data_IF_800738819711
#
_entry.id   IF_800738819711
#
_cell.length_a   1.000
_cell.length_b   1.000
_cell.length_c   1.000
_cell.angle_alpha   90.00
_cell.angle_beta   90.00
_cell.angle_gamma   90.00
#
_symmetry.space_group_name_H-M   'P 1'
#
loop_
_entity.id
_entity.type
_entity.pdbx_description
1 polymer ?
#
# COMPACT_ATOMS: atom_id res chain seq x y z
N UNK A 1 -9.45 2.24 -4.23
CA UNK A 1 -7.94 1.70 -4.36
C UNK A 1 -7.44 0.54 -5.18
N UNK A 2 -7.27 0.91 -6.85
CA UNK A 2 -6.62 0.24 -7.44
C UNK A 2 -6.19 -1.48 -7.11
N UNK A 3 -6.54 -2.13 -8.53
CA UNK A 3 -5.62 -3.25 -7.83
C UNK A 3 -4.12 -3.49 -7.67
N UNK A 4 -3.51 -4.65 -7.16
CA UNK A 4 -2.19 -4.56 -6.79
C UNK A 4 -1.76 -3.52 -5.99
N UNK A 5 -2.28 -2.85 -5.92
CA UNK A 5 -1.98 -1.99 -4.54
C UNK A 5 -1.52 -2.20 -3.37
N UNK A 6 -0.45 -1.97 -2.84
CA UNK A 6 0.17 -1.99 -1.44
C UNK A 6 0.08 -0.17 -0.43
N UNK A 7 -0.76 -1.28 0.69
CA UNK A 7 -0.88 0.07 1.64
C UNK A 7 -0.13 -0.07 2.81
N UNK A 8 0.72 0.61 3.19
CA UNK A 8 1.69 0.34 4.45
C UNK A 8 1.07 0.27 5.41
N UNK A 9 1.67 -0.56 6.93
CA UNK A 9 0.92 -0.44 7.96
C UNK A 9 0.78 1.05 9.09
N UNK A 10 -0.68 1.19 9.11
CA UNK A 10 -0.55 2.43 10.01
C UNK A 10 -1.06 3.49 8.69
N UNK A 11 -1.08 3.53 7.05
CA UNK A 11 -1.66 4.09 6.85
C UNK A 11 -2.91 4.87 6.86
N UNK A 12 -3.01 6.21 7.41
CA UNK A 12 -4.46 6.50 7.47
C UNK A 12 -4.98 7.41 5.15
N UNK A 13 -5.91 6.45 5.24
CA UNK A 13 -6.67 7.38 3.89
C UNK A 13 -7.80 7.71 4.29
N UNK A 14 -8.14 9.20 3.81
CA UNK A 14 -9.02 9.93 4.62
C UNK A 14 -10.55 9.95 2.98
N UNK A 15 -11.16 10.75 3.09
CA UNK A 15 -12.49 10.92 2.54
C UNK A 15 -11.76 11.51 0.69
N UNK A 16 -12.90 10.66 0.24
CA UNK A 16 -12.82 10.65 -1.34
C UNK A 16 -11.32 10.64 -1.80
N UNK A 17 -10.51 10.48 -1.62
CA UNK A 17 -9.36 10.11 -2.19
C UNK A 17 -9.67 9.00 -3.31
N UNK A 18 -8.85 8.82 -4.61
CA UNK A 18 -8.67 7.68 -4.99
C UNK A 18 -7.04 7.53 -5.55
N UNK A 19 -6.92 6.20 -5.45
CA UNK A 19 -5.54 5.29 -5.32
C UNK A 19 -5.34 4.61 -6.55
N UNK A 20 -4.87 5.01 -7.59
CA UNK A 20 -4.91 4.25 -8.95
C UNK A 20 -4.31 3.01 -8.60
N UNK A 21 -3.45 1.79 -9.10
CA UNK A 21 -3.57 0.37 -9.59
C UNK A 21 -2.01 0.69 -8.96
N UNK A 22 -1.28 -0.46 -8.70
CA UNK A 22 0.38 -0.73 -8.61
C UNK A 22 0.69 -0.03 -7.72
N UNK A 23 0.41 0.86 -6.91
CA UNK A 23 0.61 1.88 -6.07
C UNK A 23 1.24 1.30 -4.47
N UNK A 24 2.17 1.89 -4.39
CA UNK A 24 2.83 1.71 -2.91
C UNK A 24 2.70 2.97 -2.02
N UNK A 25 2.01 2.90 -0.73
CA UNK A 25 1.38 3.63 0.12
C UNK A 25 2.51 3.29 1.06
N UNK A 26 3.54 4.38 1.69
CA UNK A 26 4.14 4.08 2.76
C UNK A 26 3.72 3.63 4.17
N UNK A 27 4.45 3.37 5.14
CA UNK A 27 3.63 2.58 6.60
C UNK A 27 3.72 4.10 7.02
N UNK A 28 2.55 4.51 7.50
CA UNK A 28 2.02 5.91 8.47
C UNK A 28 2.01 7.01 7.49
N UNK A 29 1.87 7.03 6.32
CA UNK A 29 1.69 7.59 5.42
C UNK A 29 0.18 8.40 5.78
N UNK A 30 0.04 9.49 5.18
CA UNK A 30 -1.50 9.92 5.43
C UNK A 30 -1.84 10.85 3.95
N UNK A 31 -2.97 10.50 3.39
CA UNK A 31 -3.53 10.82 2.48
C UNK A 31 -4.62 11.54 2.18
N UNK A 32 -4.27 12.69 2.37
CA UNK A 32 -5.58 14.03 2.56
C UNK A 32 -7.00 13.70 1.71
N UNK A 33 -7.93 14.72 1.99
CA UNK A 33 -9.07 14.21 1.49
C UNK A 33 -8.99 14.70 0.22
N UNK A 34 -9.52 14.07 -0.52
CA UNK A 34 -9.81 15.02 -2.28
C UNK A 34 -8.64 14.47 -3.06
N UNK A 35 -7.85 13.59 -2.19
CA UNK A 35 -5.90 13.41 -3.26
C UNK A 35 -6.01 12.26 -4.30
N UNK A 36 -5.53 12.43 -5.57
CA UNK A 36 -5.91 10.98 -6.73
C UNK A 36 -4.27 11.42 -6.69
N UNK A 37 -4.45 9.84 -6.60
CA UNK A 37 -2.75 9.30 -6.75
C UNK A 37 -2.86 8.58 -7.67
N UNK A 38 -2.02 8.80 -9.03
CA UNK A 38 -1.86 7.94 -10.22
C UNK A 38 -1.56 6.86 -10.15
N UNK A 39 -1.65 6.01 -11.26
CA UNK A 39 -0.99 4.68 -11.08
C UNK A 39 0.14 4.41 -11.13
N UNK A 40 0.76 3.70 -10.41
CA UNK A 40 2.25 3.30 -10.19
C UNK A 40 3.23 4.29 -9.88
N UNK A 41 2.44 4.69 -8.62
CA UNK A 41 2.71 5.87 -7.58
C UNK A 41 3.30 5.47 -6.85
N UNK A 42 4.58 5.54 -6.00
CA UNK A 42 5.11 5.34 -4.64
C UNK A 42 4.94 6.71 -3.46
N UNK A 43 4.33 6.47 -2.05
CA UNK A 43 3.59 7.85 -2.15
C UNK A 43 3.99 7.37 -0.54
N UNK A 44 5.16 8.70 0.39
CA UNK A 44 5.36 8.58 1.49
C UNK A 44 4.89 9.41 2.27
N UNK A 45 5.06 9.79 3.67
CA UNK A 45 4.93 10.98 4.72
C UNK A 45 3.26 11.28 4.95
N UNK A 46 3.45 12.20 5.93
CA UNK A 46 2.53 12.63 6.31
C UNK A 46 2.87 14.74 6.10
N UNK A 47 1.87 15.00 5.22
CA UNK A 47 1.22 14.46 4.25
C UNK A 47 1.99 13.85 3.10
N UNK A 48 1.29 12.79 2.64
CA UNK A 48 1.82 11.94 1.73
C UNK A 48 1.77 12.39 0.52
N UNK A 49 2.95 12.04 -0.18
CA UNK A 49 3.70 12.74 -1.56
C UNK A 49 4.30 11.67 -2.46
N UNK A 50 3.74 11.76 -3.55
CA UNK A 50 4.09 10.93 -4.77
C UNK A 50 5.57 11.76 -4.61
N UNK A 51 6.59 10.57 -4.47
CA UNK A 51 8.25 10.87 -4.80
C UNK A 51 8.44 10.12 -5.77
N UNK A 52 8.10 9.33 -6.43
CA UNK A 52 8.52 8.75 -7.77
C UNK A 52 7.66 7.58 -7.93
N UNK A 53 7.88 6.95 -9.66
CA UNK A 53 6.86 5.81 -10.11
C UNK A 53 7.63 4.37 -8.86
N UNK A 54 6.31 3.77 -9.09
CA UNK A 54 7.03 2.25 -8.94
C UNK A 54 7.21 1.59 -10.15
N UNK A 55 8.80 0.77 -10.09
CA UNK A 55 9.24 0.15 -11.24
C UNK A 55 8.92 -0.74 -11.22
N UNK A 56 8.49 -1.79 -12.80
CA UNK A 56 8.00 -2.87 -13.03
C UNK A 56 8.41 -3.76 -12.00
N UNK A 57 9.98 -4.05 -11.83
CA UNK A 57 10.49 -4.81 -10.79
C UNK A 57 9.72 -5.19 -9.64
N UNK A 58 9.35 -3.23 -9.21
CA UNK A 58 8.70 -3.58 -8.13
C UNK A 58 7.35 -3.93 -7.82
N UNK A 59 6.94 -3.98 -9.04
CA UNK A 59 4.90 -4.20 -9.04
C UNK A 59 5.39 -5.82 -9.30
N UNK A 60 6.13 -6.54 -9.91
CA UNK A 60 6.42 -7.59 -9.78
C UNK A 60 6.49 -8.48 -8.13
N UNK A 61 7.37 -7.67 -7.74
CA UNK A 61 7.93 -8.26 -6.31
C UNK A 61 6.45 -8.08 -5.59
N UNK A 62 5.92 -7.07 -5.52
CA UNK A 62 4.84 -6.47 -5.19
C UNK A 62 2.94 -7.50 -5.31
N UNK A 63 3.57 -8.04 -6.69
CA UNK A 63 2.36 -9.13 -6.89
C UNK A 63 3.04 -10.57 -5.82
N UNK A 64 4.00 -10.86 -5.90
CA UNK A 64 4.38 -11.87 -5.13
C UNK A 64 4.71 -11.93 -3.57
N UNK A 65 4.63 -10.53 -3.37
CA UNK A 65 4.69 -10.67 -1.95
C UNK A 65 3.18 -10.76 -1.64
N UNK A 66 2.02 -10.15 -2.76
CA UNK A 66 0.55 -10.30 -1.72
C UNK A 66 0.30 -11.57 -1.73
N UNK A 67 0.52 -12.72 -2.88
CA UNK A 67 0.56 -13.63 -2.50
C UNK A 67 0.70 -14.54 -1.67
N UNK A 68 2.26 -14.41 -1.29
CA UNK A 68 3.17 -14.58 0.15
C UNK A 68 2.43 -14.54 1.07
N UNK A 69 2.21 -13.22 1.55
CA UNK A 69 1.13 -12.83 2.57
C UNK A 69 0.12 -13.49 3.17
N UNK A 70 -1.02 -13.87 1.72
CA UNK A 70 -2.13 -14.02 1.88
C UNK A 70 -1.77 -15.81 2.43
N UNK A 71 -0.56 -16.65 1.96
CA UNK A 71 -0.43 -18.12 2.56
C UNK A 71 0.21 -18.10 3.90
N UNK A 72 0.74 -17.32 4.25
CA UNK A 72 1.10 -16.76 5.31
C UNK A 72 0.23 -16.50 6.17
N UNK A 73 -0.37 -15.42 5.66
CA UNK A 73 -1.73 -14.91 6.69
C UNK A 73 -3.01 -16.47 7.28
N UNK A 74 -2.99 -17.49 6.07
CA UNK A 74 -3.83 -18.40 6.71
C UNK A 74 -3.08 -19.30 7.58
N UNK A 75 -1.66 -19.52 7.13
CA UNK A 75 -0.64 -20.58 8.18
C UNK A 75 -0.98 -20.15 9.68
N UNK A 76 -0.74 -18.22 9.93
CA UNK A 76 -0.13 -18.12 11.11
C UNK A 76 -1.26 -17.54 11.55
N UNK A 77 -2.85 -17.17 11.00
CA UNK A 77 -3.94 -16.03 11.10
C UNK A 77 -3.97 -16.05 12.96
N UNK A 78 -3.79 -17.30 13.56
CA UNK A 78 -3.66 -17.59 14.95
C UNK A 78 -3.15 -17.27 15.65
N UNK A 79 -1.85 -16.90 15.50
CA UNK A 79 -0.78 -17.05 16.18
C UNK A 79 -0.13 -15.15 16.21
N UNK A 80 -0.94 -14.68 14.85
CA UNK A 80 -0.11 -13.13 14.49
C UNK A 80 -0.86 -12.58 15.21
N UNK A 81 -0.16 -11.43 15.90
CA UNK A 81 -0.47 -10.03 16.55
C UNK A 81 -0.87 -8.94 15.92
N UNK A 82 -1.93 -8.27 15.72
CA UNK A 82 -1.82 -7.77 14.15
C UNK A 82 -1.07 -6.24 14.97
N UNK A 83 -0.91 -6.06 15.98
CA UNK A 83 -0.25 -4.85 16.52
C UNK A 83 1.19 -4.73 16.20
N UNK A 84 1.60 -6.15 15.41
CA UNK A 84 3.01 -6.51 14.57
C UNK A 84 3.08 -5.20 13.05
N UNK A 85 1.69 -5.52 13.01
CA UNK A 85 1.92 -4.97 11.35
C UNK A 85 2.02 -3.50 11.11
#
# INVERSE_FOLDING_TARGET
IGDNSLIGIGAVILNNTKIGKNCVIGAKALITENKEIPDNSLVVGSPGRVIRKVTDEEIKAIKENAIRYQENWKKYSKSISWKNF
#
